data_IF_512909675629
#
_entry.id   IF_512909675629
#
_cell.length_a   1.000
_cell.length_b   1.000
_cell.length_c   1.000
_cell.angle_alpha   90.00
_cell.angle_beta   90.00
_cell.angle_gamma   90.00
#
_symmetry.space_group_name_H-M   'P 1'
#
loop_
_entity.id
_entity.type
_entity.pdbx_description
1 polymer ?
#
# COMPACT_ATOMS: atom_id res chain seq x y z
N UNK A 1 1.55 -19.70 -32.33
CA UNK A 1 2.26 -17.99 -31.08
C UNK A 1 3.62 -18.70 -30.69
N UNK A 2 4.76 -18.45 -30.35
CA UNK A 2 6.18 -18.86 -30.26
C UNK A 2 6.23 -18.82 -28.51
N UNK A 3 6.94 -19.52 -27.95
CA UNK A 3 7.39 -19.79 -26.70
C UNK A 3 7.38 -18.07 -26.06
N UNK A 4 8.07 -17.43 -26.33
CA UNK A 4 8.03 -16.07 -26.17
C UNK A 4 7.09 -15.27 -25.79
N UNK A 5 6.33 -15.42 -27.15
CA UNK A 5 4.93 -14.45 -26.92
C UNK A 5 4.12 -14.80 -25.61
N UNK A 6 3.84 -16.25 -25.44
CA UNK A 6 3.34 -16.98 -24.65
C UNK A 6 3.47 -15.91 -22.98
N UNK A 7 5.43 -16.31 -23.01
CA UNK A 7 5.52 -15.24 -21.94
C UNK A 7 5.52 -14.01 -21.57
N UNK A 8 5.47 -13.49 -22.27
CA UNK A 8 5.14 -11.47 -22.86
C UNK A 8 3.89 -11.29 -22.14
N UNK A 9 3.18 -12.12 -23.21
CA UNK A 9 0.82 -12.66 -22.33
C UNK A 9 1.13 -12.46 -20.80
N UNK A 10 1.76 -13.60 -20.35
CA UNK A 10 1.89 -14.17 -18.82
C UNK A 10 2.14 -12.85 -18.12
N UNK A 11 2.89 -11.96 -18.58
CA UNK A 11 3.75 -10.89 -17.94
C UNK A 11 3.10 -9.69 -17.85
N UNK A 12 1.87 -9.50 -18.84
CA UNK A 12 1.14 -8.05 -19.22
C UNK A 12 0.74 -8.01 -17.85
N UNK A 13 0.44 -6.73 -17.34
CA UNK A 13 0.00 -5.91 -16.18
C UNK A 13 -0.16 -4.90 -16.26
N UNK A 14 -0.92 -4.09 -15.49
CA UNK A 14 -1.59 -2.59 -15.65
C UNK A 14 -1.47 -1.65 -14.50
N UNK A 15 -1.20 -0.46 -14.72
CA UNK A 15 -0.80 0.94 -13.76
C UNK A 15 -2.22 1.72 -14.42
N UNK A 16 -3.52 2.20 -13.41
CA UNK A 16 -4.29 3.14 -13.26
C UNK A 16 -3.43 4.66 -13.15
N UNK A 17 -4.04 5.72 -13.81
CA UNK A 17 -3.39 6.85 -14.04
C UNK A 17 -4.29 7.70 -14.40
N UNK A 18 -4.19 9.07 -13.40
CA UNK A 18 -5.05 10.16 -14.28
C UNK A 18 -5.13 10.18 -15.54
N UNK A 19 -6.10 10.31 -16.10
CA UNK A 19 -6.28 10.93 -18.21
C UNK A 19 -6.08 12.68 -18.04
N UNK A 20 -5.82 13.22 -18.96
CA UNK A 20 -6.00 14.57 -18.96
C UNK A 20 -7.49 14.66 -19.22
N UNK A 21 -8.01 13.97 -20.23
CA UNK A 21 -9.81 14.29 -20.14
C UNK A 21 -10.95 14.37 -19.05
N UNK A 22 -11.60 15.18 -18.97
CA UNK A 22 -12.22 14.79 -17.65
C UNK A 22 -13.92 14.58 -18.19
N UNK A 23 -14.09 13.89 -19.02
CA UNK A 23 -14.96 13.33 -20.14
C UNK A 23 -15.24 11.55 -19.24
N UNK A 24 -16.48 12.03 -18.89
CA UNK A 24 -17.20 10.48 -18.25
C UNK A 24 -17.58 9.91 -19.51
N UNK A 25 -16.77 8.80 -19.44
CA UNK A 25 -17.30 7.62 -20.65
C UNK A 25 -17.53 5.98 -19.75
N UNK A 26 -18.62 5.68 -19.78
CA UNK A 26 -19.25 4.59 -19.67
C UNK A 26 -19.57 3.48 -20.87
N UNK A 27 -18.62 3.20 -21.49
CA UNK A 27 -18.37 2.26 -22.80
C UNK A 27 -17.00 1.53 -23.26
N UNK A 28 -16.98 1.14 -24.17
CA UNK A 28 -15.92 0.04 -24.62
C UNK A 28 -14.67 1.04 -24.02
N UNK A 29 -13.23 0.45 -24.25
CA UNK A 29 -12.02 0.91 -24.14
C UNK A 29 -12.05 2.35 -24.89
N UNK A 30 -11.25 3.27 -24.65
CA UNK A 30 -10.68 4.69 -25.48
C UNK A 30 -10.47 4.30 -26.53
N UNK A 31 -10.47 5.66 -27.23
CA UNK A 31 -9.18 5.79 -28.78
C UNK A 31 -7.60 5.22 -27.47
N UNK A 32 -6.48 5.02 -27.98
CA UNK A 32 -4.95 5.09 -27.59
C UNK A 32 -5.16 6.89 -26.98
N UNK A 33 -4.34 7.22 -25.72
CA UNK A 33 -4.64 8.35 -25.65
C UNK A 33 -3.18 9.39 -25.92
N UNK A 34 -2.38 8.70 -26.97
CA UNK A 34 -1.36 9.63 -27.63
C UNK A 34 -0.85 8.88 -28.99
N UNK A 35 -0.95 9.57 -29.94
CA UNK A 35 -0.46 9.75 -31.41
C UNK A 35 1.20 9.66 -31.75
N UNK A 36 1.71 8.14 -32.47
CA UNK A 36 2.76 8.45 -32.59
C UNK A 36 3.05 7.37 -33.32
N UNK A 37 3.88 6.84 -33.97
CA UNK A 37 4.39 5.75 -34.87
C UNK A 37 4.47 4.45 -34.16
N UNK A 38 4.32 4.56 -32.91
CA UNK A 38 4.61 3.02 -31.80
C UNK A 38 4.40 3.61 -30.47
N UNK A 39 2.74 3.78 -30.15
CA UNK A 39 2.47 4.91 -29.06
C UNK A 39 2.30 3.56 -27.95
N UNK A 40 2.17 4.24 -26.92
CA UNK A 40 2.29 2.88 -25.56
C UNK A 40 0.63 3.11 -25.54
N UNK A 41 0.47 2.09 -25.14
CA UNK A 41 -1.15 0.88 -25.30
C UNK A 41 -1.18 1.99 -23.66
N UNK A 42 -2.10 2.84 -24.02
CA UNK A 42 -2.79 3.60 -22.81
C UNK A 42 -4.16 4.13 -22.84
N UNK A 43 -4.96 3.84 -22.73
CA UNK A 43 -6.72 3.78 -22.96
C UNK A 43 -7.47 4.12 -21.96
N UNK A 44 -8.38 5.43 -22.17
CA UNK A 44 -9.24 5.85 -21.35
C UNK A 44 -10.24 4.70 -20.97
N UNK A 45 -10.56 4.32 -19.70
CA UNK A 45 -10.87 3.32 -19.17
C UNK A 45 -12.47 4.16 -18.21
N UNK A 46 -12.56 4.41 -16.88
CA UNK A 46 -13.53 4.69 -16.04
C UNK A 46 -13.29 6.35 -15.45
N UNK A 47 -14.04 6.89 -16.18
CA UNK A 47 -14.19 8.32 -15.86
C UNK A 47 -12.91 8.75 -15.72
N UNK A 48 -11.89 9.52 -14.81
CA UNK A 48 -10.75 10.15 -15.08
C UNK A 48 -9.58 9.51 -15.22
N UNK A 49 -9.96 8.16 -15.29
CA UNK A 49 -8.53 6.48 -14.79
C UNK A 49 -8.42 6.59 -16.82
N UNK A 50 -7.25 5.63 -16.61
CA UNK A 50 -6.74 5.49 -17.96
C UNK A 50 -6.02 4.16 -17.58
N UNK A 51 -5.84 3.15 -18.12
CA UNK A 51 -5.20 1.99 -18.08
C UNK A 51 -4.19 2.16 -18.73
N UNK A 52 -2.98 2.03 -18.31
CA UNK A 52 -1.41 1.91 -18.85
C UNK A 52 -0.85 0.55 -18.90
N UNK A 53 -0.76 -0.12 -19.79
CA UNK A 53 -0.89 -1.80 -19.96
C UNK A 53 0.99 -1.09 -19.84
N UNK A 54 1.31 -2.31 -19.12
CA UNK A 54 3.14 -2.92 -18.84
C UNK A 54 3.65 -4.35 -19.16
N UNK A 55 4.77 -4.89 -19.24
CA UNK A 55 5.02 -6.39 -19.21
C UNK A 55 6.56 -5.92 -17.63
N UNK A 56 5.68 -6.96 -16.71
CA UNK A 56 6.64 -7.01 -15.85
C UNK A 56 7.77 -8.38 -16.20
N UNK A 57 9.13 -8.35 -15.68
CA UNK A 57 10.02 -8.75 -16.05
C UNK A 57 9.89 -9.97 -14.60
N UNK A 58 10.62 -10.93 -14.44
CA UNK A 58 10.84 -11.57 -13.42
C UNK A 58 11.29 -10.65 -12.31
N UNK A 59 12.90 -10.16 -12.54
CA UNK A 59 13.24 -9.55 -11.53
C UNK A 59 12.40 -8.25 -10.90
N UNK A 60 11.16 -8.29 -11.32
CA UNK A 60 10.17 -7.26 -11.20
C UNK A 60 10.34 -5.88 -12.02
N UNK A 61 11.10 -5.51 -12.72
CA UNK A 61 11.59 -4.52 -14.16
C UNK A 61 9.96 -4.46 -14.49
N UNK A 62 9.45 -2.90 -14.79
CA UNK A 62 8.43 -3.15 -15.48
C UNK A 62 8.56 -2.06 -16.53
N UNK A 63 8.70 -2.74 -17.88
CA UNK A 63 8.24 -1.78 -19.20
C UNK A 63 7.00 -1.31 -19.97
N UNK A 64 6.80 -0.03 -20.62
CA UNK A 64 5.18 -0.05 -21.07
C UNK A 64 4.98 -0.53 -22.40
N UNK A 65 4.02 -1.11 -22.35
CA UNK A 65 3.43 -1.83 -23.67
C UNK A 65 3.37 -1.34 -24.52
N UNK A 66 3.74 -1.21 -25.69
CA UNK A 66 3.20 -0.19 -26.82
C UNK A 66 1.93 -1.37 -27.75
N UNK A 67 1.26 -0.51 -28.49
CA UNK A 67 0.47 -0.89 -29.09
C UNK A 67 0.63 -2.30 -30.62
N UNK A 68 1.37 -1.77 -30.77
CA UNK A 68 2.87 -2.86 -31.92
C UNK A 68 2.48 -4.39 -30.88
N UNK A 69 2.88 -4.36 -30.02
CA UNK A 69 3.09 -5.09 -28.95
C UNK A 69 1.47 -5.97 -28.44
N UNK A 70 0.69 -5.56 -28.22
CA UNK A 70 -0.72 -5.81 -27.76
C UNK A 70 -1.24 -6.11 -29.17
N UNK A 71 -0.57 -5.93 -30.81
CA UNK A 71 -1.07 -6.26 -31.81
C UNK A 71 -0.23 -7.97 -31.98
N UNK A 72 1.17 -8.10 -31.93
CA UNK A 72 1.74 -8.97 -32.09
C UNK A 72 1.19 -10.27 -31.11
N UNK A 73 0.46 -9.91 -30.38
CA UNK A 73 -0.21 -10.67 -29.19
C UNK A 73 -1.21 -11.27 -29.47
N UNK A 74 -1.73 -10.86 -30.08
CA UNK A 74 -3.08 -11.09 -30.70
C UNK A 74 -4.03 -10.37 -29.66
N UNK A 75 -4.00 -9.12 -29.17
CA UNK A 75 -4.32 -8.68 -27.82
C UNK A 75 -5.54 -7.56 -28.19
N UNK A 76 -6.65 -7.21 -28.16
CA UNK A 76 -8.05 -6.32 -27.96
C UNK A 76 -7.07 -5.57 -26.63
N UNK A 77 -7.52 -4.91 -26.67
CA UNK A 77 -7.49 -3.71 -25.37
C UNK A 77 -8.37 -4.51 -24.08
N UNK A 78 -9.55 -5.19 -24.63
CA UNK A 78 -10.45 -5.46 -24.02
C UNK A 78 -9.78 -6.73 -23.42
N UNK A 79 -9.19 -8.11 -24.60
CA UNK A 79 -8.98 -9.06 -24.07
C UNK A 79 -7.36 -8.89 -23.44
N UNK A 80 -6.74 -7.71 -23.13
CA UNK A 80 -5.54 -7.46 -22.43
C UNK A 80 -6.39 -7.15 -21.15
N UNK A 81 -7.72 -6.61 -20.90
CA UNK A 81 -7.38 -6.30 -19.89
C UNK A 81 -8.16 -7.43 -18.79
N UNK A 82 -8.79 -8.34 -19.52
CA UNK A 82 -9.02 -9.94 -19.11
C UNK A 82 -7.72 -10.42 -19.01
N UNK A 83 -6.96 -10.74 -19.57
CA UNK A 83 -5.40 -11.16 -19.64
C UNK A 83 -4.76 -10.67 -18.55
N UNK A 84 -4.78 -9.39 -18.23
CA UNK A 84 -4.01 -8.70 -16.95
C UNK A 84 -5.07 -8.99 -15.89
N UNK A 85 -6.21 -9.27 -15.52
CA UNK A 85 -7.12 -9.40 -14.52
C UNK A 85 -6.28 -11.55 -13.72
N UNK A 86 -6.54 -12.11 -15.00
CA UNK A 86 -6.00 -13.45 -14.98
C UNK A 86 -4.35 -13.67 -13.98
N UNK A 87 -3.82 -12.81 -14.97
CA UNK A 87 -2.31 -12.36 -14.92
C UNK A 87 -1.99 -12.19 -12.98
N UNK A 88 -2.72 -11.05 -12.72
CA UNK A 88 -2.75 -10.64 -11.64
C UNK A 88 -3.32 -11.48 -10.35
N UNK A 89 -4.26 -12.05 -10.71
CA UNK A 89 -4.93 -13.21 -9.97
C UNK A 89 -3.93 -14.49 -9.54
N UNK A 90 -2.85 -15.10 -10.61
CA UNK A 90 -2.00 -15.90 -10.42
C UNK A 90 -1.37 -15.62 -9.82
N UNK A 91 -0.24 -14.16 -10.28
CA UNK A 91 0.54 -13.85 -9.35
C UNK A 91 0.50 -13.62 -8.14
N UNK A 92 -0.47 -13.14 -7.53
CA UNK A 92 -1.04 -12.86 -6.00
C UNK A 92 -1.86 -13.19 -5.28
N UNK A 93 -2.51 -13.77 -6.05
CA UNK A 93 -3.65 -15.17 -5.51
C UNK A 93 -4.97 -14.12 -5.66
N UNK A 94 -6.55 -14.52 -5.22
CA UNK A 94 -7.54 -14.10 -5.10
C UNK A 94 -7.70 -12.70 -4.36
N UNK A 95 -7.94 -11.61 -4.77
CA UNK A 95 -7.76 -10.30 -4.24
C UNK A 95 -8.57 -10.37 -2.71
N UNK A 96 -8.59 -9.89 -1.78
CA UNK A 96 -8.68 -9.67 -0.17
C UNK A 96 -8.89 -8.71 0.19
N UNK A 97 -9.81 -8.34 1.32
CA UNK A 97 -10.23 -7.17 1.92
C UNK A 97 -9.80 -7.07 3.28
N UNK A 98 -9.52 -6.15 4.01
CA UNK A 98 -9.90 -6.00 5.39
C UNK A 98 -10.79 -4.56 5.55
N UNK A 99 -11.71 -4.78 6.90
CA UNK A 99 -12.08 -3.65 7.43
C UNK A 99 -10.91 -2.87 7.66
N UNK A 100 -11.55 -1.39 7.08
CA UNK A 100 -10.67 0.12 7.11
C UNK A 100 -11.10 0.37 8.31
N UNK A 101 -12.33 0.75 8.46
CA UNK A 101 -13.08 1.92 9.54
C UNK A 101 -14.58 1.99 9.04
N UNK A 102 -15.10 2.15 10.11
CA UNK A 102 -16.93 2.63 9.72
C UNK A 102 -17.33 1.91 8.43
N UNK A 103 -17.43 0.93 8.23
CA UNK A 103 -17.98 0.11 6.83
C UNK A 103 -17.72 -0.07 5.95
N UNK A 104 -16.15 0.66 5.88
CA UNK A 104 -15.05 0.90 4.66
C UNK A 104 -14.00 0.09 4.70
N UNK A 105 -14.10 -0.95 3.23
CA UNK A 105 -13.38 -1.95 3.39
C UNK A 105 -11.53 -1.60 2.41
N UNK A 106 -10.49 -1.71 2.66
CA UNK A 106 -9.69 -1.95 1.71
C UNK A 106 -9.45 -2.47 1.37
N UNK A 107 -8.75 -3.01 -0.13
CA UNK A 107 -8.27 -4.05 -0.20
C UNK A 107 -7.08 -4.66 -0.14
N UNK A 108 -6.03 -5.43 0.29
CA UNK A 108 -5.22 -6.06 0.86
C UNK A 108 -4.46 -6.86 -0.63
N UNK A 109 -3.58 -6.70 -1.01
CA UNK A 109 -2.82 -8.17 -2.15
C UNK A 109 -1.96 -8.38 -1.32
N UNK A 110 -1.21 -9.82 -1.87
CA UNK A 110 0.00 -10.35 -1.87
C UNK A 110 0.97 -9.54 -2.91
N UNK A 111 1.52 -8.80 -2.17
CA UNK A 111 2.35 -8.13 -3.20
C UNK A 111 2.93 -6.38 -2.94
N UNK A 112 3.02 -5.81 -3.81
CA UNK A 112 3.44 -4.12 -3.94
C UNK A 112 2.69 -3.44 -3.61
N UNK A 113 2.19 -2.39 -3.04
CA UNK A 113 1.12 -1.41 -2.85
C UNK A 113 0.66 -1.11 -4.27
N UNK A 114 1.64 -0.81 -4.99
CA UNK A 114 1.55 0.05 -6.57
C UNK A 114 0.28 -0.32 -7.00
N UNK A 115 -0.16 -1.41 -7.12
CA UNK A 115 -0.97 -2.71 -8.09
C UNK A 115 -2.23 -3.06 -7.34
N UNK A 116 -2.76 -2.73 -6.24
CA UNK A 116 -3.75 -3.18 -5.49
C UNK A 116 -4.99 -2.67 -6.22
N UNK A 117 -4.77 -1.50 -6.77
CA UNK A 117 -5.65 -0.97 -7.89
C UNK A 117 -6.24 -1.61 -9.14
N UNK A 118 -5.42 -2.55 -9.47
CA UNK A 118 -5.31 -3.88 -10.32
C UNK A 118 -6.56 -4.89 -10.33
N UNK A 119 -6.88 -5.10 -9.24
CA UNK A 119 -8.26 -5.69 -8.46
C UNK A 119 -9.78 -4.94 -9.12
N UNK A 120 -9.45 -3.29 -9.24
CA UNK A 120 -10.84 -2.83 -10.12
C UNK A 120 -10.97 -3.67 -11.56
N UNK A 121 -10.31 -4.12 -12.33
CA UNK A 121 -10.46 -5.42 -13.34
C UNK A 121 -10.51 -6.84 -12.76
N UNK A 122 -11.17 -7.15 -12.09
CA UNK A 122 -11.46 -8.43 -11.26
C UNK A 122 -13.23 -8.69 -11.03
N UNK A 123 -13.82 -8.37 -12.66
CA UNK A 123 -15.38 -8.99 -12.49
C UNK A 123 -15.74 -9.99 -11.33
N UNK A 124 -15.23 -10.72 -11.58
CA UNK A 124 -15.53 -12.20 -10.73
C UNK A 124 -15.60 -11.88 -9.57
N UNK A 125 -14.90 -11.07 -8.42
CA UNK A 125 -14.21 -10.59 -7.35
C UNK A 125 -15.50 -9.42 -6.89
N UNK A 126 -16.19 -8.37 -7.64
CA UNK A 126 -16.82 -7.67 -7.75
C UNK A 126 -18.40 -7.70 -7.83
N UNK A 127 -18.54 -9.41 -8.60
CA UNK A 127 -20.12 -10.05 -8.84
C UNK A 127 -19.71 -10.51 -7.18
N UNK A 128 -19.17 -10.96 -6.52
CA UNK A 128 -19.41 -11.66 -5.31
C UNK A 128 -19.62 -10.84 -4.29
N UNK A 129 -19.04 -9.33 -4.51
CA UNK A 129 -19.39 -8.33 -3.69
C UNK A 129 -21.28 -7.89 -3.69
N UNK A 130 -21.07 -8.05 -4.95
CA UNK A 130 -22.71 -7.56 -4.94
C UNK A 130 -24.04 -8.59 -4.33
N UNK A 131 -23.04 -10.36 -4.18
CA UNK A 131 -23.87 -11.04 -3.24
C UNK A 131 -24.03 -10.45 -1.48
N UNK A 132 -23.26 -9.45 -1.12
CA UNK A 132 -23.15 -8.78 0.25
C UNK A 132 -23.71 -7.90 0.34
N UNK A 133 -23.50 -6.98 -0.96
CA UNK A 133 -24.17 -5.82 -0.76
C UNK A 133 -24.81 -5.77 -2.24
N UNK A 134 -26.24 -5.99 -2.15
CA UNK A 134 -26.86 -5.82 -2.87
C UNK A 134 -27.89 -4.68 -4.11
N UNK A 135 -27.88 -3.46 -2.93
CA UNK A 135 -27.84 -2.18 -3.39
C UNK A 135 -26.61 -1.47 -4.30
N UNK A 136 -25.11 -2.60 -4.63
CA UNK A 136 -24.29 -2.05 -4.85
C UNK A 136 -23.03 -1.76 -4.31
N UNK A 137 -21.95 -1.51 -4.77
CA UNK A 137 -20.47 -1.52 -4.36
C UNK A 137 -20.17 -0.17 -4.53
N UNK A 138 -19.94 0.70 -3.45
CA UNK A 138 -19.08 2.17 -4.31
C UNK A 138 -18.13 2.32 -3.75
N UNK A 139 -16.81 2.50 -4.45
CA UNK A 139 -15.00 2.22 -4.91
C UNK A 139 -14.92 3.72 -5.37
N UNK A 140 -13.92 3.61 -4.65
CA UNK A 140 -12.61 5.26 -4.95
C UNK A 140 -11.27 4.44 -5.38
N UNK A 141 -10.51 5.37 -5.80
CA UNK A 141 -9.69 4.94 -5.93
C UNK A 141 -8.39 6.39 -5.97
N UNK A 142 -7.99 6.82 -4.49
CA UNK A 142 -7.89 8.14 -4.84
C UNK A 142 -6.11 8.19 -4.98
N UNK A 143 -5.09 7.36 -4.85
CA UNK A 143 -4.02 7.39 -5.22
C UNK A 143 -3.82 5.83 -5.39
N UNK A 144 -2.45 5.91 -6.57
CA UNK A 144 -1.41 4.39 -6.50
C UNK A 144 -2.00 3.67 -5.46
N UNK A 145 -1.90 2.89 -5.77
CA UNK A 145 -2.05 1.47 -4.81
C UNK A 145 -3.00 1.51 -3.66
N UNK A 146 -4.15 2.59 -3.96
CA UNK A 146 -5.12 2.30 -2.62
C UNK A 146 -6.30 1.82 -3.47
N UNK A 147 -7.56 0.72 -3.09
CA UNK A 147 -8.67 0.68 -3.49
C UNK A 147 -9.54 0.39 -2.56
N UNK A 148 -10.60 1.43 -1.94
CA UNK A 148 -11.36 1.19 -0.66
C UNK A 148 -13.05 1.00 -1.63
N UNK A 149 -13.94 0.58 -0.74
CA UNK A 149 -15.30 0.47 -1.25
C UNK A 149 -15.75 0.18 0.27
N UNK A 150 -17.60 0.51 -0.28
CA UNK A 150 -18.20 0.16 1.00
C UNK A 150 -19.72 -0.10 0.39
N UNK A 151 -20.46 -0.80 0.98
CA UNK A 151 -21.83 -0.77 0.78
C UNK A 151 -22.49 0.20 -0.01
N UNK A 152 -23.47 0.42 -0.88
CA UNK A 152 -23.87 1.28 -1.39
C UNK A 152 -25.23 1.49 -1.03
N UNK A 153 -25.36 0.62 -0.22
CA UNK A 153 -26.62 0.75 0.52
C UNK A 153 -26.59 1.22 2.20
N UNK A 154 -25.41 1.50 2.55
CA UNK A 154 -25.16 2.71 3.94
C UNK A 154 -24.74 3.55 3.61
N UNK A 155 -25.32 4.56 3.52
CA UNK A 155 -24.62 6.26 3.85
C UNK A 155 -23.73 6.75 4.63
N UNK A 156 -23.54 5.75 5.68
CA UNK A 156 -22.69 6.66 6.69
C UNK A 156 -21.60 5.84 6.26
N UNK A 157 -21.17 4.61 5.81
CA UNK A 157 -19.91 4.09 5.27
C UNK A 157 -19.86 4.74 4.12
N UNK A 158 -20.72 4.76 2.85
CA UNK A 158 -20.49 5.97 1.81
C UNK A 158 -19.91 6.90 2.33
N UNK A 159 -20.39 8.07 2.81
CA UNK A 159 -19.68 9.41 3.74
C UNK A 159 -18.43 9.24 4.30
N UNK A 160 -18.07 8.30 4.86
CA UNK A 160 -16.90 8.27 5.40
C UNK A 160 -15.78 7.47 4.01
N UNK A 161 -16.30 6.64 3.32
CA UNK A 161 -15.82 6.36 1.77
C UNK A 161 -15.09 7.45 1.37
N UNK A 162 -16.34 8.52 0.98
CA UNK A 162 -15.66 9.89 0.69
C UNK A 162 -15.02 10.64 1.19
N UNK A 163 -15.23 11.36 2.47
CA UNK A 163 -14.47 11.85 3.28
C UNK A 163 -12.71 11.41 3.45
N UNK A 164 -12.83 10.09 3.61
CA UNK A 164 -11.70 9.85 3.42
C UNK A 164 -10.68 9.58 2.13
N UNK A 165 -11.52 9.39 0.93
CA UNK A 165 -10.80 9.54 -0.16
C UNK A 165 -10.60 10.94 -0.79
N UNK A 166 -11.25 11.58 -0.69
CA UNK A 166 -11.28 13.20 -0.92
C UNK A 166 -9.67 13.43 -0.11
N UNK A 167 -9.67 13.36 1.01
CA UNK A 167 -8.53 13.77 1.56
C UNK A 167 -7.44 12.74 1.03
N UNK A 168 -7.28 11.97 1.17
CA UNK A 168 -6.09 10.49 0.68
C UNK A 168 -5.78 10.83 -1.02
N UNK A 169 -6.65 11.86 -1.82
CA UNK A 169 -6.85 12.28 -3.50
C UNK A 169 -6.27 13.56 -2.94
N UNK A 170 -6.39 14.40 -1.95
CA UNK A 170 -5.75 15.47 -1.86
C UNK A 170 -4.22 15.54 -1.41
N UNK A 171 -4.34 14.59 -0.68
CA UNK A 171 -2.90 14.27 -0.35
C UNK A 171 -1.62 13.87 -1.07
N UNK A 172 -2.34 13.03 -2.30
CA UNK A 172 -1.47 12.26 -3.03
C UNK A 172 -0.56 12.94 -4.10
N UNK A 173 -0.70 14.32 -4.29
CA UNK A 173 0.71 15.13 -5.38
C UNK A 173 0.56 14.18 -6.49
N UNK A 174 1.74 14.03 -6.87
CA UNK A 174 1.83 13.38 -8.41
C UNK A 174 1.37 11.69 -8.37
N UNK A 175 1.15 11.11 -6.91
CA UNK A 175 0.56 9.58 -7.35
C UNK A 175 -0.82 9.60 -7.37
N UNK A 176 -1.65 11.39 -7.75
CA UNK A 176 -3.49 10.94 -7.60
C UNK A 176 -3.94 9.83 -8.60
N UNK A 177 -4.37 9.51 -8.67
CA UNK A 177 -5.30 8.41 -9.69
C UNK A 177 -6.84 9.03 -10.10
N UNK A 178 -7.46 8.91 -9.17
CA UNK A 178 -8.79 9.44 -9.84
C UNK A 178 -9.65 10.28 -8.51
N UNK A 179 -10.22 11.18 -9.23
CA UNK A 179 -10.72 12.09 -8.06
C UNK A 179 -12.28 12.23 -8.29
N UNK A 180 -12.89 10.92 -8.45
CA UNK A 180 -14.19 10.36 -9.03
C UNK A 180 -14.49 9.00 -7.95
N UNK A 181 -16.02 8.86 -7.49
CA UNK A 181 -16.53 8.15 -7.21
C UNK A 181 -16.78 6.93 -8.02
N UNK A 182 -17.11 5.54 -8.18
CA UNK A 182 -17.52 4.76 -8.92
C UNK A 182 -18.14 3.60 -7.99
N UNK A 183 -19.38 3.37 -8.73
CA UNK A 183 -20.92 2.20 -8.29
C UNK A 183 -20.73 0.91 -9.43
N UNK A 184 -20.11 0.12 -8.28
CA UNK A 184 -20.40 -1.73 -9.07
C UNK A 184 -21.74 -1.50 -9.02
N UNK A 185 -22.86 -2.55 -10.18
CA UNK A 185 -23.85 -2.97 -10.17
C UNK A 185 -24.32 -3.74 -11.09
N UNK A 186 -25.37 -4.06 -10.93
CA UNK A 186 -25.38 -5.37 -11.99
C UNK A 186 -24.82 -5.04 -13.42
N UNK A 187 -25.15 -3.90 -13.35
CA UNK A 187 -24.51 -3.30 -15.05
C UNK A 187 -23.30 -3.42 -15.15
N UNK A 188 -22.66 -3.31 -14.30
CA UNK A 188 -21.15 -3.05 -14.27
C UNK A 188 -20.72 -1.69 -13.46
N UNK A 189 -19.74 -1.14 -14.13
CA UNK A 189 -18.93 -0.25 -13.93
C UNK A 189 -20.04 1.76 -13.65
N UNK A 190 -19.95 2.56 -13.53
CA UNK A 190 -20.47 3.95 -13.54
C UNK A 190 -20.15 4.64 -12.65
N UNK A 191 -19.74 5.99 -13.01
CA UNK A 191 -19.34 6.87 -12.48
C UNK A 191 -20.56 7.40 -11.83
N UNK A 192 -20.62 7.36 -10.08
CA UNK A 192 -21.22 7.69 -9.33
C UNK A 192 -21.49 9.87 -8.91
N UNK A 193 -20.04 10.15 -8.65
CA UNK A 193 -19.32 11.65 -8.43
C UNK A 193 -18.24 12.19 -8.16
N UNK A 194 -18.47 13.09 -8.63
CA UNK A 194 -17.03 13.69 -7.92
C UNK A 194 -16.56 13.32 -6.46
N UNK A 195 -15.84 13.39 -5.82
CA UNK A 195 -14.89 13.45 -4.87
C UNK A 195 -15.09 15.01 -4.35
N UNK A 196 -15.38 15.45 -3.52
CA UNK A 196 -15.75 16.92 -2.71
C UNK A 196 -14.44 17.55 -2.68
N UNK A 197 -14.20 18.52 -2.80
CA UNK A 197 -12.81 19.34 -2.48
C UNK A 197 -13.04 19.11 -0.95
N UNK A 198 -11.78 18.39 -0.43
CA UNK A 198 -11.40 18.77 1.10
C UNK A 198 -11.89 19.28 1.88
N UNK A 199 -12.71 19.50 2.36
CA UNK A 199 -13.12 20.79 3.26
C UNK A 199 -11.58 21.24 3.93
N UNK A 200 -11.05 22.44 3.93
CA UNK A 200 -9.55 22.78 4.66
C UNK A 200 -10.10 22.24 5.97
N UNK A 201 -9.34 21.35 7.03
CA UNK A 201 -9.39 20.97 7.96
C UNK A 201 -10.15 21.81 8.96
N UNK A 202 -11.98 21.55 8.83
CA UNK A 202 -12.16 22.90 10.27
C UNK A 202 -11.72 23.06 11.06
N UNK A 203 -11.06 24.04 11.75
CA UNK A 203 -10.40 24.21 13.35
C UNK A 203 -11.94 23.73 14.34
N UNK A 204 -12.56 22.89 14.01
CA UNK A 204 -13.83 22.45 15.22
C UNK A 204 -13.24 21.90 16.35
N UNK A 205 -11.73 22.40 17.02
CA UNK A 205 -11.39 21.90 18.22
C UNK A 205 -10.84 23.19 18.79
N UNK A 206 -11.38 24.33 17.94
CA UNK A 206 -10.82 25.67 18.57
C UNK A 206 -11.77 26.50 19.53
N UNK A 207 -12.25 25.34 20.29
CA UNK A 207 -13.38 25.88 21.99
C UNK A 207 -12.71 25.53 22.87
N UNK A 208 -11.79 24.65 22.76
CA UNK A 208 -11.40 24.31 24.56
C UNK A 208 -10.00 25.19 24.27
N UNK A 209 -9.84 26.32 24.76
CA UNK A 209 -8.62 27.15 25.66
C UNK A 209 -7.41 27.40 25.03
N UNK A 210 -7.83 29.14 25.31
CA UNK A 210 -6.17 29.75 24.96
C UNK A 210 -5.31 29.51 25.10
N UNK A 211 -4.42 29.41 24.48
CA UNK A 211 -2.64 30.03 24.68
C UNK A 211 -2.19 30.84 23.79
N UNK A 212 -1.63 31.84 23.98
CA UNK A 212 -0.70 32.56 23.19
C UNK A 212 0.05 32.15 22.42
N UNK A 213 0.55 32.31 21.13
CA UNK A 213 1.93 32.74 20.39
C UNK A 213 2.50 30.79 19.89
N UNK A 214 2.04 30.70 18.70
CA UNK A 214 2.49 29.68 18.16
C UNK A 214 2.67 30.06 16.49
N UNK A 215 3.62 30.81 15.52
CA UNK A 215 3.69 31.45 14.16
C UNK A 215 3.42 30.10 13.30
N UNK A 216 2.32 30.67 12.08
CA UNK A 216 1.93 29.54 11.29
C UNK A 216 3.41 28.83 10.90
N UNK A 217 2.95 27.40 10.50
CA UNK A 217 3.68 26.37 10.08
C UNK A 217 3.62 26.24 8.76
N UNK A 218 4.69 26.33 7.65
CA UNK A 218 4.52 26.24 6.42
C UNK A 218 3.96 25.30 5.73
N UNK A 219 3.07 25.28 4.78
CA UNK A 219 2.36 23.72 4.08
C UNK A 219 3.29 22.75 3.72
N UNK A 220 4.34 22.99 3.55
CA UNK A 220 5.23 21.91 2.79
C UNK A 220 5.67 20.89 3.96
N UNK A 221 5.32 21.67 5.52
CA UNK A 221 5.47 20.10 6.44
C UNK A 221 4.14 19.38 6.40
N UNK A 222 2.57 19.49 5.52
CA UNK A 222 1.97 18.59 5.85
C UNK A 222 1.89 17.47 4.73
N UNK A 223 2.69 18.07 3.41
CA UNK A 223 3.24 16.94 2.83
C UNK A 223 4.25 15.82 3.25
N UNK A 224 5.11 15.83 3.94
CA UNK A 224 6.06 15.31 4.22
C UNK A 224 5.65 14.03 5.53
N UNK A 225 4.32 14.33 6.03
CA UNK A 225 3.60 13.71 7.11
C UNK A 225 2.53 12.77 6.65
N UNK A 226 2.20 12.55 5.32
CA UNK A 226 2.09 11.04 4.92
C UNK A 226 2.49 10.01 4.60
N UNK A 227 4.28 10.63 3.91
CA UNK A 227 4.81 9.63 3.33
C UNK A 227 5.62 8.92 4.24
N UNK A 228 5.77 9.94 5.28
CA UNK A 228 6.77 9.46 6.62
C UNK A 228 5.72 8.29 7.22
N UNK A 229 4.29 8.68 7.31
CA UNK A 229 3.94 7.77 7.93
C UNK A 229 3.42 6.00 7.68
N UNK A 230 3.79 5.80 6.09
CA UNK A 230 4.25 4.74 6.19
C UNK A 230 5.28 3.93 6.56
N UNK A 231 6.58 4.57 6.49
CA UNK A 231 7.71 4.11 6.87
C UNK A 231 7.78 3.93 8.38
N UNK A 232 7.16 4.70 9.34
CA UNK A 232 6.88 4.84 10.72
C UNK A 232 6.05 4.33 11.07
N UNK A 233 4.63 3.60 10.44
CA UNK A 233 4.24 2.25 10.73
C UNK A 233 5.59 1.02 11.17
N UNK A 234 5.79 0.99 9.56
CA UNK A 234 6.98 -0.24 9.77
C UNK A 234 7.49 -0.12 10.46
N UNK A 235 8.58 0.93 10.80
CA UNK A 235 9.47 0.97 11.95
C UNK A 235 8.96 0.73 13.58
N UNK A 236 7.70 1.32 13.43
CA UNK A 236 6.95 1.00 15.05
C UNK A 236 7.05 -0.41 15.24
N UNK A 237 6.41 -1.36 14.08
CA UNK A 237 6.25 -2.60 14.35
C UNK A 237 7.56 -3.94 14.62
N UNK A 238 9.04 -3.09 13.53
CA UNK A 238 9.75 -3.47 14.02
C UNK A 238 10.53 -3.41 15.26
N UNK A 239 10.64 -2.12 15.45
CA UNK A 239 10.80 -2.18 17.21
C UNK A 239 10.01 -2.54 18.33
N UNK A 240 9.12 -2.49 17.86
CA UNK A 240 8.47 -3.71 19.13
C UNK A 240 9.39 -5.10 18.83
N UNK A 241 9.69 -5.55 17.94
CA UNK A 241 9.59 -7.24 17.51
C UNK A 241 10.94 -6.90 18.35
N UNK A 242 12.03 -6.22 17.78
CA UNK A 242 13.62 -5.87 18.42
C UNK A 242 13.31 -5.71 19.99
N UNK A 243 12.46 -5.10 20.71
CA UNK A 243 12.43 -5.01 22.06
C UNK A 243 11.51 -6.03 22.89
N UNK A 244 10.82 -7.30 22.30
CA UNK A 244 10.81 -8.23 22.65
C UNK A 244 11.98 -9.15 22.29
N UNK A 245 12.73 -9.52 20.97
CA UNK A 245 13.51 -10.42 21.40
C UNK A 245 14.54 -10.19 22.13
N UNK A 246 15.17 -8.86 22.71
CA UNK A 246 16.03 -8.74 23.87
C UNK A 246 15.75 -9.00 24.96
N UNK A 247 14.04 -8.60 25.68
CA UNK A 247 13.40 -9.27 26.77
C UNK A 247 13.25 -10.73 26.69
N UNK A 248 13.48 -11.20 25.52
CA UNK A 248 13.10 -13.12 25.27
C UNK A 248 14.73 -13.21 25.73
N UNK A 249 15.61 -12.26 25.22
CA UNK A 249 17.30 -13.13 25.40
C UNK A 249 17.76 -13.26 26.78
N UNK A 250 17.48 -11.96 27.52
CA UNK A 250 17.44 -11.81 28.96
C UNK A 250 16.87 -12.91 29.76
N UNK A 251 15.28 -13.14 29.00
CA UNK A 251 14.92 -14.24 30.22
C UNK A 251 15.57 -15.34 29.75
N UNK A 252 15.70 -15.90 28.50
CA UNK A 252 16.46 -17.09 28.69
C UNK A 252 17.86 -17.18 28.94
N UNK A 253 18.41 -16.27 29.16
CA UNK A 253 19.88 -16.39 29.66
C UNK A 253 19.36 -16.34 31.13
N UNK A 254 18.60 -15.78 32.08
CA UNK A 254 19.09 -15.69 33.15
C UNK A 254 17.99 -17.33 33.33
N UNK A 255 17.58 -18.22 32.66
CA UNK A 255 16.61 -19.19 32.67
C UNK A 255 17.85 -20.47 32.54
N UNK A 256 18.75 -20.41 31.38
CA UNK A 256 19.66 -21.37 31.16
C UNK A 256 20.56 -21.08 32.21
N UNK A 257 20.86 -20.45 32.83
CA UNK A 257 21.88 -19.94 34.32
C UNK A 257 21.30 -20.46 35.35
N UNK A 258 20.23 -20.39 35.81
CA UNK A 258 19.38 -21.20 36.66
C UNK A 258 19.11 -22.57 36.68
N UNK A 259 19.53 -23.12 35.41
CA UNK A 259 19.04 -24.84 35.00
C UNK A 259 18.04 -25.36 34.63
N UNK A 260 17.03 -23.97 34.97
CA UNK A 260 15.81 -24.83 34.77
C UNK A 260 15.12 -25.46 33.18
N UNK A 261 16.48 -24.63 32.26
CA UNK A 261 16.38 -25.43 30.94
C UNK A 261 17.27 -25.91 30.32
N UNK A 262 17.05 -27.78 29.96
CA UNK A 262 18.12 -28.26 29.02
C UNK A 262 18.99 -27.81 28.28
N UNK A 263 19.95 -27.93 28.17
CA UNK A 263 21.17 -26.76 27.24
C UNK A 263 20.64 -27.08 25.59
N UNK A 264 20.25 -28.05 25.18
CA UNK A 264 19.92 -28.18 23.80
C UNK A 264 18.96 -27.56 23.27
N UNK A 265 17.41 -27.48 24.24
CA UNK A 265 16.80 -26.63 24.32
C UNK A 265 16.99 -25.31 24.38
N UNK A 266 18.09 -24.80 25.45
CA UNK A 266 18.13 -23.58 25.35
C UNK A 266 18.90 -22.81 23.33
N UNK A 267 19.95 -23.74 23.18
CA UNK A 267 20.66 -23.06 22.16
C UNK A 267 19.67 -22.81 21.05
N UNK A 268 18.63 -23.91 20.72
CA UNK A 268 17.66 -24.06 19.74
C UNK A 268 16.87 -22.96 20.15
N UNK A 269 16.32 -22.25 21.23
CA UNK A 269 15.47 -20.60 21.78
C UNK A 269 16.87 -19.70 21.31
N UNK A 270 17.92 -19.61 21.54
CA UNK A 270 18.79 -18.94 21.04
C UNK A 270 19.08 -18.35 19.64
N UNK A 271 19.12 -19.14 18.87
CA UNK A 271 18.49 -19.72 17.18
C UNK A 271 17.83 -18.91 16.50
N UNK A 272 16.70 -19.53 17.57
CA UNK A 272 15.29 -18.92 17.00
C UNK A 272 14.96 -17.48 17.31
N UNK A 273 15.34 -16.92 18.28
CA UNK A 273 15.57 -15.82 18.66
C UNK A 273 16.41 -14.95 18.12
N UNK A 274 17.76 -15.60 17.55
CA UNK A 274 18.73 -14.57 17.11
C UNK A 274 17.97 -14.13 15.14
N UNK A 275 17.11 -15.33 14.71
CA UNK A 275 17.09 -15.17 13.27
C UNK A 275 15.36 -14.25 13.48
N UNK A 276 14.71 -14.44 14.17
CA UNK A 276 13.56 -13.34 14.55
C UNK A 276 13.82 -11.81 14.71
N UNK A 277 15.03 -12.04 15.79
CA UNK A 277 15.96 -10.13 15.84
C UNK A 277 16.09 -9.78 14.20
N UNK A 278 16.72 -10.71 13.50
CA UNK A 278 17.44 -10.15 12.08
C UNK A 278 16.19 -9.83 11.65
N UNK A 279 15.55 -10.59 11.38
CA UNK A 279 13.98 -9.99 10.78
C UNK A 279 13.39 -8.59 11.16
N UNK A 280 13.61 -8.84 12.30
CA UNK A 280 13.43 -6.63 12.92
C UNK A 280 14.02 -6.31 12.59
N UNK A 281 15.62 -6.01 12.48
CA UNK A 281 16.75 -5.32 12.15
C UNK A 281 16.01 -5.16 10.47
N UNK A 282 15.70 -5.92 9.95
CA UNK A 282 15.86 -5.60 8.40
C UNK A 282 14.73 -4.42 7.91
N UNK A 283 13.62 -5.01 8.76
CA UNK A 283 12.34 -4.28 8.95
C UNK A 283 12.51 -3.07 9.24
N UNK A 284 13.31 -2.75 10.32
CA UNK A 284 13.47 -1.46 10.98
C UNK A 284 14.20 -0.73 9.53
N UNK A 285 15.59 -0.79 9.19
CA UNK A 285 16.28 -0.46 8.69
C UNK A 285 15.84 -0.36 7.11
N UNK A 286 14.83 -1.23 6.46
CA UNK A 286 13.86 -1.08 5.70
C UNK A 286 12.84 0.25 5.61
N UNK A 287 12.04 0.23 6.88
CA UNK A 287 10.97 1.57 7.44
C UNK A 287 11.99 3.05 7.94
N UNK A 288 13.40 2.74 7.58
CA UNK A 288 14.40 3.89 7.49
C UNK A 288 14.79 4.56 6.31
N UNK A 289 14.58 3.96 5.39
CA UNK A 289 15.13 4.47 3.80
C UNK A 289 16.89 3.68 3.82
N UNK A 290 16.87 3.08 4.79
CA UNK A 290 18.82 3.00 4.62
C UNK A 290 18.85 1.82 3.46
N UNK A 291 19.89 2.14 2.23
CA UNK A 291 20.54 1.40 1.19
C UNK A 291 20.77 0.18 1.88
N UNK A 292 21.03 -0.69 1.08
CA UNK A 292 21.15 -2.62 1.18
C UNK A 292 22.49 -2.66 1.90
N UNK A 293 23.39 -1.63 2.10
CA UNK A 293 25.00 -1.71 2.57
C UNK A 293 24.89 -1.45 3.81
N UNK A 294 23.94 -0.51 4.50
CA UNK A 294 23.67 -0.33 5.93
C UNK A 294 22.73 -1.36 6.24
N UNK A 295 22.12 -2.37 5.58
CA UNK A 295 21.36 -3.52 5.83
C UNK A 295 21.95 -4.52 6.27
N UNK A 296 23.02 -4.79 5.59
CA UNK A 296 24.07 -5.91 5.66
C UNK A 296 25.15 -5.18 6.50
N UNK A 297 25.28 -4.25 7.19
CA UNK A 297 26.22 -4.05 7.85
C UNK A 297 25.66 -4.06 8.79
N UNK A 298 24.20 -3.85 9.66
CA UNK A 298 23.71 -4.37 10.70
C UNK A 298 23.38 -5.59 10.61
N UNK A 299 23.35 -6.48 9.89
CA UNK A 299 23.31 -7.76 10.16
C UNK A 299 24.35 -8.57 9.97
N UNK A 300 25.57 -7.78 9.82
CA UNK A 300 27.06 -8.60 10.01
C UNK A 300 27.21 -7.94 11.47
N UNK A 301 26.85 -7.53 11.94
CA UNK A 301 27.40 -6.46 13.18
C UNK A 301 26.34 -7.09 14.17
N UNK A 302 25.25 -8.23 13.87
CA UNK A 302 24.37 -8.78 15.02
C UNK A 302 25.18 -10.23 15.28
N UNK A 303 26.06 -10.69 14.46
CA UNK A 303 26.71 -11.71 14.84
C UNK A 303 27.75 -11.30 16.54
N UNK A 304 28.48 -10.15 16.44
CA UNK A 304 28.87 -9.89 17.76
C UNK A 304 27.76 -9.51 18.78
N UNK A 305 27.82 -9.95 19.63
CA UNK A 305 26.47 -10.03 21.08
C UNK A 305 26.45 -8.86 21.67
N UNK A 306 27.82 -8.37 22.23
CA UNK A 306 27.60 -6.96 22.65
C UNK A 306 27.59 -5.63 21.41
N UNK A 307 28.17 -5.75 20.51
CA UNK A 307 27.55 -4.84 19.31
C UNK A 307 26.50 -5.14 18.80
N UNK A 308 26.05 -6.26 18.61
CA UNK A 308 24.47 -6.47 18.42
C UNK A 308 23.70 -5.74 19.38
N UNK A 309 23.91 -5.39 20.51
CA UNK A 309 23.11 -5.27 22.27
C UNK A 309 23.41 -3.55 21.76
N UNK A 310 24.27 -2.99 21.17
CA UNK A 310 24.50 -1.83 21.55
C UNK A 310 23.78 -0.87 19.99
N UNK A 311 24.28 -1.77 18.75
CA UNK A 311 23.38 -1.24 17.70
C UNK A 311 21.72 -1.38 17.61
N UNK A 312 20.65 -2.44 18.38
CA UNK A 312 19.77 -2.27 18.60
C UNK A 312 19.88 -1.04 19.46
N UNK A 313 20.02 -1.38 20.63
CA UNK A 313 19.91 0.01 21.63
C UNK A 313 20.17 1.57 20.72
N UNK A 314 20.91 1.67 19.73
CA UNK A 314 21.07 2.84 18.84
C UNK A 314 19.85 2.89 18.03
N UNK A 315 19.83 1.89 17.47
CA UNK A 315 18.56 1.79 16.80
C UNK A 315 17.19 1.96 17.70
N UNK A 316 16.67 1.60 18.36
CA UNK A 316 15.47 1.57 19.01
C UNK A 316 15.30 3.17 19.88
N UNK A 317 17.23 3.82 20.28
CA UNK A 317 16.96 4.85 20.84
C UNK A 317 16.73 5.88 19.54
N UNK A 318 17.01 6.12 18.18
CA UNK A 318 17.13 6.52 17.05
C UNK A 318 15.29 6.33 16.66
N UNK A 319 14.94 5.33 16.63
CA UNK A 319 13.38 5.51 15.98
C UNK A 319 12.75 5.92 17.00
N UNK A 320 13.19 5.94 18.78
CA UNK A 320 11.99 6.40 19.53
C UNK A 320 12.07 7.84 19.38
N UNK A 321 13.35 8.69 19.15
CA UNK A 321 13.49 10.25 18.95
C UNK A 321 12.55 10.29 17.62
N UNK A 322 12.65 9.38 16.53
CA UNK A 322 11.82 9.55 15.31
C UNK A 322 10.18 9.32 15.64
N UNK A 323 10.17 8.34 15.89
CA UNK A 323 8.40 8.15 16.51
C UNK A 323 7.93 9.65 17.45
N UNK A 324 8.33 9.72 18.46
CA UNK A 324 8.17 11.21 19.28
C UNK A 324 8.27 12.40 18.27
N UNK A 325 8.94 13.06 17.70
CA UNK A 325 9.33 13.74 16.69
C UNK A 325 7.87 14.28 15.57
N UNK A 326 7.45 12.73 15.29
CA UNK A 326 6.14 12.92 14.53
C UNK A 326 4.81 12.56 14.94
N UNK A 327 4.96 12.55 16.47
CA UNK A 327 3.44 12.89 17.37
C UNK A 327 3.16 11.86 18.39
N UNK A 328 3.92 10.58 17.83
CA UNK A 328 3.43 9.19 18.29
C UNK A 328 3.65 9.04 19.82
N UNK A 329 2.89 8.29 20.96
CA UNK A 329 2.87 8.21 22.05
C UNK A 329 3.58 6.80 22.16
N UNK A 330 5.13 6.96 22.57
CA UNK A 330 6.06 5.47 22.50
C UNK A 330 5.87 5.65 24.44
N UNK A 331 5.25 4.23 24.32
CA UNK A 331 5.42 3.53 25.69
C UNK A 331 6.43 2.28 25.79
N UNK A 332 6.81 1.95 26.88
CA UNK A 332 7.98 0.68 26.86
C UNK A 332 7.86 -0.13 26.34
N UNK A 333 6.51 -0.39 26.09
CA UNK A 333 6.13 -1.69 25.16
C UNK A 333 5.62 -1.05 23.56
N UNK A 334 6.50 0.32 22.90
CA UNK A 334 6.65 0.20 21.98
C UNK A 334 5.25 1.59 21.66
N UNK A 335 5.34 1.72 20.41
CA UNK A 335 4.48 3.26 20.17
C UNK A 335 2.82 2.95 19.62
N UNK A 336 2.37 3.74 20.09
CA UNK A 336 0.83 3.78 19.92
C UNK A 336 0.36 4.86 18.88
N UNK A 337 -0.15 4.35 17.62
CA UNK A 337 -1.05 5.95 16.91
C UNK A 337 -1.91 6.57 18.25
N UNK A 338 -1.96 8.11 18.44
CA UNK A 338 -2.69 8.49 19.18
C UNK A 338 -3.85 8.99 18.55
#
# INVERSE_FOLDING_TARGET
>A
MSVSALRLRENLSVAFQRGKGSEQRTGPLGAPAVAGDDPPAVYDYLGDMQLRFMFTAPDGTQAVAKEADLQRLNLTPELAMTQVAVNTRRARGAPKHALFGQGVYQFTGRGDADTDASYLLDRGFWRTQLQAFPKGVVAAIPRRGSLFFADAGDSASTEELTRMASRLHDAAGEHRVSGLLYLFSARGWEVLGALPAAAPATASAAESRARPGVRPRDPEAAQAHDDEELPLSLVAGGQKLVIYCLIANFVLSAAARGGSIPPLVASALYIATAAVSLFGIVRICSGLGHGTTIKVLFMVLAFVPLVNLIALLYLSSKTTRLLRGAGWRVGLLGAKAS
#
